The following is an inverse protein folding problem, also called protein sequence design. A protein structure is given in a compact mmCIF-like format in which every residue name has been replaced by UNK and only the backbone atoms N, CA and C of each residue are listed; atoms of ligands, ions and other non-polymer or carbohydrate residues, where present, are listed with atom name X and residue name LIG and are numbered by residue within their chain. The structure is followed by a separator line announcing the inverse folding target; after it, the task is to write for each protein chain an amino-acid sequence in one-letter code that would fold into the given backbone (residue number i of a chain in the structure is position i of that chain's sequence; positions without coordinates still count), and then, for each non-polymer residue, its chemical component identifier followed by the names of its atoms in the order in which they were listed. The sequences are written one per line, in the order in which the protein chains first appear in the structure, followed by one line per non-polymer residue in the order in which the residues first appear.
data_IF_291235095543
#
_entry.id   IF_291235095543
#
_cell.length_a   1.000
_cell.length_b   1.000
_cell.length_c   1.000
_cell.angle_alpha   90.00
_cell.angle_beta   90.00
_cell.angle_gamma   90.00
#
_symmetry.space_group_name_H-M   'P 1'
#
loop_
_entity.id
_entity.type
_entity.pdbx_description
1 polymer ?
#
# COMPACT_ATOMS: atom_id res chain seq x y z
N UNK A 1 -38.88 12.36 -55.73
CA UNK A 1 -37.79 12.56 -55.44
C UNK A 1 -37.25 13.71 -55.02
N UNK A 2 -36.38 12.83 -54.02
CA UNK A 2 -35.62 14.52 -53.07
C UNK A 2 -35.43 13.44 -51.67
N UNK A 3 -34.03 12.75 -51.78
CA UNK A 3 -33.78 12.14 -50.81
C UNK A 3 -32.39 12.88 -50.33
N UNK A 4 -32.57 13.33 -49.03
CA UNK A 4 -31.40 14.68 -48.33
C UNK A 4 -30.90 13.37 -46.56
N UNK A 5 -30.08 12.75 -47.06
CA UNK A 5 -29.52 12.20 -45.93
C UNK A 5 -28.36 13.42 -45.80
N UNK A 6 -28.30 13.40 -44.17
CA UNK A 6 -27.64 14.28 -43.48
C UNK A 6 -26.61 13.38 -42.48
N UNK A 7 -25.52 13.20 -42.85
CA UNK A 7 -23.69 13.02 -41.76
C UNK A 7 -23.91 12.70 -40.54
N UNK A 8 -23.29 11.14 -40.20
CA UNK A 8 -23.28 10.89 -38.66
C UNK A 8 -21.87 11.53 -38.62
N UNK A 9 -21.33 12.00 -37.34
CA UNK A 9 -20.04 12.40 -37.00
C UNK A 9 -18.64 11.20 -36.85
N UNK A 10 -18.09 11.88 -37.18
CA UNK A 10 -16.91 10.83 -37.31
C UNK A 10 -16.48 10.76 -35.82
N UNK A 11 -15.69 9.81 -35.29
CA UNK A 11 -14.73 9.95 -34.13
C UNK A 11 -13.83 9.70 -34.78
N UNK A 12 -12.54 10.39 -34.47
CA UNK A 12 -10.76 10.25 -34.45
C UNK A 12 -10.35 10.36 -33.92
N UNK A 13 -10.15 9.05 -32.92
CA UNK A 13 -8.76 9.02 -31.28
C UNK A 13 -7.70 9.29 -31.97
N UNK A 14 -6.95 10.63 -32.14
CA UNK A 14 -5.78 10.61 -32.04
C UNK A 14 -5.66 12.45 -31.76
N UNK A 15 -5.87 12.13 -30.14
CA UNK A 15 -5.18 13.55 -29.36
C UNK A 15 -4.62 12.84 -27.95
N UNK A 16 -3.89 11.80 -27.91
CA UNK A 16 -3.58 12.08 -26.03
C UNK A 16 -2.23 12.40 -26.20
N UNK A 17 -2.26 13.61 -25.34
CA UNK A 17 -1.03 14.12 -25.16
C UNK A 17 -0.25 13.13 -24.19
N UNK A 18 0.86 13.66 -24.26
CA UNK A 18 2.47 12.70 -24.16
C UNK A 18 2.52 12.97 -22.17
N UNK A 19 2.38 12.26 -21.52
CA UNK A 19 2.07 12.38 -20.27
C UNK A 19 3.92 12.78 -19.50
N UNK A 20 4.28 14.15 -18.98
CA UNK A 20 5.26 14.32 -18.77
C UNK A 20 6.11 13.05 -18.44
N UNK A 21 7.82 13.20 -18.78
CA UNK A 21 8.86 12.27 -18.33
C UNK A 21 8.99 12.18 -16.80
N UNK A 22 8.60 11.08 -15.77
CA UNK A 22 8.47 10.91 -14.65
C UNK A 22 10.38 10.59 -13.78
N UNK A 23 10.79 11.44 -13.72
CA UNK A 23 12.79 11.92 -13.09
C UNK A 23 12.45 11.74 -11.79
N UNK A 24 13.53 10.36 -12.02
CA UNK A 24 13.60 9.80 -10.01
C UNK A 24 13.97 10.89 -9.21
N UNK A 25 14.79 11.46 -9.81
CA UNK A 25 15.29 12.97 -8.78
C UNK A 25 14.25 13.36 -8.37
N UNK A 26 13.42 14.20 -8.65
CA UNK A 26 12.23 14.57 -8.03
C UNK A 26 11.02 14.05 -7.19
N UNK A 27 11.18 12.35 -7.57
CA UNK A 27 10.59 11.66 -6.54
C UNK A 27 11.35 11.85 -5.61
N UNK A 28 12.79 11.89 -5.37
CA UNK A 28 13.21 11.65 -3.82
C UNK A 28 13.18 12.66 -3.22
N UNK A 29 13.37 14.01 -3.83
CA UNK A 29 13.15 14.99 -3.18
C UNK A 29 11.53 15.40 -2.88
N UNK A 30 10.43 14.66 -3.23
CA UNK A 30 8.89 15.21 -2.84
C UNK A 30 9.05 13.76 -1.72
N UNK A 31 9.79 12.55 -1.92
CA UNK A 31 9.46 12.28 -0.64
C UNK A 31 10.35 12.53 0.99
N UNK A 32 11.29 13.44 0.92
CA UNK A 32 11.82 13.98 1.45
C UNK A 32 10.86 14.95 2.67
N UNK A 33 10.28 15.24 1.44
CA UNK A 33 8.57 15.83 2.29
C UNK A 33 7.69 15.72 2.60
N UNK A 34 7.83 14.32 2.71
CA UNK A 34 6.71 13.82 3.24
C UNK A 34 5.06 13.53 2.10
N UNK A 35 5.06 12.19 1.51
CA UNK A 35 4.21 12.47 0.40
C UNK A 35 2.71 12.70 1.05
N UNK A 36 2.19 13.85 0.74
CA UNK A 36 0.71 13.87 1.04
C UNK A 36 0.04 13.43 0.49
N UNK A 37 -1.45 12.37 1.24
CA UNK A 37 -2.40 11.97 0.54
C UNK A 37 -3.01 11.69 -0.59
N UNK A 38 -2.57 12.93 -1.47
CA UNK A 38 -3.04 13.33 -2.80
C UNK A 38 -2.17 12.65 -3.78
N UNK A 39 -1.03 12.41 -3.36
CA UNK A 39 0.42 12.32 -4.12
C UNK A 39 0.72 10.84 -4.36
N UNK A 40 0.01 9.86 -3.77
CA UNK A 40 0.19 8.38 -3.25
C UNK A 40 -0.77 7.82 -4.53
N UNK A 41 -1.95 8.20 -5.30
CA UNK A 41 -2.28 7.94 -6.30
C UNK A 41 -3.69 9.03 -6.77
N UNK A 42 -2.93 9.79 -8.12
CA UNK A 42 -3.98 10.68 -9.10
C UNK A 42 -5.38 9.31 -9.73
N UNK A 43 -6.13 9.43 -8.79
CA UNK A 43 -7.72 9.02 -9.23
C UNK A 43 -7.49 7.49 -9.28
N UNK A 44 -8.14 6.81 -8.39
CA UNK A 44 -8.60 5.66 -7.71
C UNK A 44 -9.37 5.34 -6.45
N UNK A 45 -10.59 5.15 -6.14
CA UNK A 45 -10.64 4.51 -4.67
C UNK A 45 -9.92 3.50 -4.50
N UNK A 46 -8.61 3.31 -3.70
CA UNK A 46 -7.54 2.46 -3.49
C UNK A 46 -8.64 1.25 -3.16
N UNK A 47 -7.88 -0.17 -3.92
CA UNK A 47 -8.80 -1.73 -4.09
C UNK A 47 -9.06 -2.01 -2.49
N UNK A 48 -10.46 -1.88 -1.87
CA UNK A 48 -10.92 -1.81 -0.87
C UNK A 48 -9.79 -2.62 0.35
N UNK A 49 -9.34 -3.73 -0.12
CA UNK A 49 -7.95 -4.03 0.39
C UNK A 49 -6.65 -3.70 0.52
N UNK A 50 -6.62 -2.32 -0.19
CA UNK A 50 -5.15 -1.89 -0.06
C UNK A 50 -5.45 -0.93 1.37
N UNK A 51 -6.74 -0.17 0.84
CA UNK A 51 -7.15 0.40 2.22
C UNK A 51 -7.25 -0.42 3.50
N UNK A 52 -7.34 -1.43 3.50
CA UNK A 52 -7.62 -2.58 4.92
C UNK A 52 -5.82 -2.47 5.15
N UNK A 53 -4.79 -2.44 4.49
CA UNK A 53 -3.90 -3.13 4.69
C UNK A 53 -3.18 -1.24 5.54
N UNK A 54 -3.04 -0.57 4.70
CA UNK A 54 -3.12 0.54 5.38
C UNK A 54 -3.67 1.31 6.48
N UNK A 55 -5.29 0.93 6.95
CA UNK A 55 -5.51 1.13 8.15
C UNK A 55 -5.01 -0.55 9.59
N UNK A 56 -5.10 -1.29 8.80
CA UNK A 56 -3.55 -2.30 9.62
C UNK A 56 -2.70 -1.60 10.32
N UNK A 57 -1.73 -1.09 8.88
CA UNK A 57 -0.49 -0.30 9.32
C UNK A 57 -0.45 0.98 10.61
N UNK A 58 -1.79 1.62 9.99
CA UNK A 58 -1.93 2.95 11.14
C UNK A 58 -2.13 2.39 12.24
N UNK A 59 -2.82 0.87 12.81
CA UNK A 59 -3.59 0.35 14.27
C UNK A 59 -2.60 0.13 14.61
N UNK A 60 -1.62 -0.59 13.88
CA UNK A 60 0.08 -1.28 14.54
C UNK A 60 0.78 0.04 15.10
N UNK A 61 0.84 0.90 14.52
CA UNK A 61 1.96 2.26 14.80
C UNK A 61 1.04 2.60 15.99
N UNK A 62 -0.16 3.35 15.93
CA UNK A 62 -0.78 3.61 17.11
C UNK A 62 -0.49 2.71 18.43
N UNK A 63 -0.20 1.10 18.40
CA UNK A 63 -0.20 0.45 19.22
C UNK A 63 1.07 0.52 19.70
N UNK A 64 2.07 0.82 18.98
CA UNK A 64 3.82 0.95 19.17
C UNK A 64 3.37 1.93 20.11
N UNK A 65 3.20 3.06 19.56
CA UNK A 65 2.63 4.64 20.30
C UNK A 65 2.75 4.35 21.82
N UNK A 66 1.18 3.39 22.00
CA UNK A 66 0.81 3.30 22.91
C UNK A 66 1.60 2.63 24.30
N UNK A 67 2.06 1.16 23.78
CA UNK A 67 3.59 0.83 23.98
C UNK A 67 4.12 1.73 24.96
N UNK A 68 4.79 2.70 23.92
CA UNK A 68 6.09 3.16 24.38
C UNK A 68 5.86 4.23 25.49
N UNK A 69 4.58 4.81 25.76
CA UNK A 69 3.60 5.62 26.39
C UNK A 69 3.59 4.93 27.72
N UNK A 70 3.32 3.59 27.68
CA UNK A 70 3.26 2.68 29.13
C UNK A 70 4.13 2.63 29.35
N UNK A 71 5.20 2.33 28.87
CA UNK A 71 7.04 1.83 29.62
C UNK A 71 7.34 3.12 29.78
N UNK A 72 6.89 4.43 30.29
CA UNK A 72 7.25 5.48 30.61
C UNK A 72 7.20 5.68 31.83
N UNK A 73 5.37 4.91 32.13
CA UNK A 73 4.57 5.16 33.22
C UNK A 73 5.08 4.18 34.42
N UNK A 74 5.02 4.52 35.80
CA UNK A 74 5.62 3.37 37.18
C UNK A 74 5.03 2.05 36.86
N UNK A 75 5.95 1.36 36.93
CA UNK A 75 5.66 0.02 36.65
C UNK A 75 4.43 -0.84 37.80
N UNK A 76 3.06 -0.07 37.19
CA UNK A 76 2.29 -1.10 37.67
C UNK A 76 2.03 -2.60 37.36
N UNK A 77 1.47 -3.15 38.23
CA UNK A 77 1.02 -4.75 38.11
C UNK A 77 0.10 -5.03 37.05
N UNK A 78 -0.70 -4.03 36.09
CA UNK A 78 -1.51 -4.22 35.30
C UNK A 78 -0.69 -4.19 34.29
N UNK A 79 0.16 -3.57 33.68
CA UNK A 79 1.16 -3.56 32.74
C UNK A 79 1.81 -4.65 31.98
N UNK A 80 1.42 -5.70 32.71
CA UNK A 80 1.49 -6.98 32.05
C UNK A 80 0.80 -7.29 31.01
N UNK A 81 -0.38 -7.22 31.96
CA UNK A 81 -1.92 -7.98 31.18
C UNK A 81 -2.50 -7.32 30.08
N UNK A 82 -1.59 -5.87 30.15
CA UNK A 82 -2.12 -4.64 28.67
C UNK A 82 -0.53 -4.86 28.11
N UNK A 83 0.37 -5.06 28.10
CA UNK A 83 1.02 -5.54 27.26
C UNK A 83 0.89 -7.00 26.75
N UNK A 84 0.49 -8.05 27.24
CA UNK A 84 0.08 -9.21 26.77
C UNK A 84 -0.60 -8.91 25.80
N UNK A 85 -2.14 -7.63 26.10
CA UNK A 85 -3.56 -8.21 25.36
C UNK A 85 -3.11 -7.12 24.19
N UNK A 86 -1.92 -6.02 23.82
CA UNK A 86 -1.55 -5.94 22.73
C UNK A 86 -0.33 -6.72 22.07
N UNK A 87 -0.21 -7.56 22.21
CA UNK A 87 0.72 -8.50 21.81
C UNK A 87 -0.07 -9.38 20.41
N UNK A 88 -1.25 -9.83 21.50
CA UNK A 88 -2.49 -10.42 20.78
C UNK A 88 -3.44 -9.83 19.80
N UNK A 89 -3.36 -8.81 19.98
CA UNK A 89 -3.73 -7.75 18.78
C UNK A 89 -2.95 -7.19 17.17
N UNK A 90 -1.84 -7.46 17.75
CA UNK A 90 -0.82 -7.27 16.54
C UNK A 90 -0.57 -8.65 16.15
N UNK A 91 -0.73 -9.84 16.80
CA UNK A 91 -1.25 -11.57 16.20
C UNK A 91 -1.97 -10.93 15.08
N UNK A 92 -3.37 -10.85 16.14
CA UNK A 92 -4.62 -10.75 14.61
C UNK A 92 -4.32 -9.90 13.82
N UNK A 93 -3.83 -8.82 13.65
CA UNK A 93 -3.75 -7.67 12.55
C UNK A 93 -2.93 -8.75 11.89
N UNK A 94 -1.77 -9.26 12.11
CA UNK A 94 -0.75 -9.52 10.51
C UNK A 94 -1.55 -11.31 10.29
N UNK A 95 -2.32 -11.48 11.13
CA UNK A 95 -3.21 -12.91 10.82
C UNK A 95 -4.33 -12.11 9.58
N UNK A 96 -4.78 -11.04 9.74
CA UNK A 96 -5.51 -10.22 8.57
C UNK A 96 -5.00 -10.19 7.90
N UNK A 97 -3.71 -9.56 7.95
CA UNK A 97 -3.17 -8.62 6.33
C UNK A 97 -2.62 -9.78 5.73
N UNK A 98 -1.87 -11.14 6.28
CA UNK A 98 -1.59 -12.42 5.54
C UNK A 98 -2.71 -12.65 4.41
N UNK A 99 -3.86 -12.35 4.76
CA UNK A 99 -5.34 -12.74 3.79
C UNK A 99 -5.45 -11.66 2.87
N UNK A 100 -4.84 -10.85 3.15
CA UNK A 100 -5.43 -9.63 1.66
C UNK A 100 -4.14 -9.87 0.97
N UNK A 101 -4.32 -9.65 -0.53
CA UNK A 101 -3.74 -9.40 -1.65
C UNK A 101 -3.68 -8.09 -1.90
N UNK A 102 -1.85 -7.36 -1.82
CA UNK A 102 -1.70 -6.04 -2.17
C UNK A 102 -2.14 -5.99 -3.76
N UNK A 103 -2.96 -5.38 -4.01
CA UNK A 103 -2.87 -4.98 -5.43
C UNK A 103 -2.35 -3.77 -5.87
N UNK A 104 -1.84 -2.69 -5.28
CA UNK A 104 -1.23 -1.76 -5.31
C UNK A 104 0.33 -1.92 -4.76
N UNK A 105 1.57 -0.35 -5.26
CA UNK A 105 2.64 -0.33 -4.65
C UNK A 105 2.60 -0.32 -3.50
N UNK A 106 1.20 0.94 -3.21
CA UNK A 106 0.86 1.30 -2.03
C UNK A 106 0.33 0.12 -1.03
N UNK A 107 -0.66 -0.84 -0.95
CA UNK A 107 -0.90 -1.47 0.19
C UNK A 107 0.49 -2.84 -0.15
N UNK A 108 1.44 -3.00 -0.86
CA UNK A 108 2.40 -3.58 -1.24
C UNK A 108 3.86 -3.12 -0.04
N UNK A 109 3.97 -1.89 0.06
CA UNK A 109 4.69 -1.09 1.02
C UNK A 109 3.70 -1.54 2.25
N UNK A 110 2.17 -0.95 2.71
CA UNK A 110 2.01 -1.39 4.03
C UNK A 110 2.37 -2.76 4.48
N UNK A 111 1.86 -3.61 3.50
CA UNK A 111 2.75 -4.96 3.46
C UNK A 111 3.57 -5.19 4.29
N UNK A 112 4.49 -4.93 3.44
CA UNK A 112 6.03 -5.03 3.86
C UNK A 112 6.53 -4.44 5.35
N UNK A 113 6.00 -2.76 5.46
CA UNK A 113 5.99 -2.52 7.04
C UNK A 113 5.47 -3.38 7.94
N UNK A 114 4.28 -4.12 7.77
CA UNK A 114 3.46 -5.27 9.31
C UNK A 114 4.86 -6.13 9.18
N UNK A 115 5.31 -6.64 7.92
CA UNK A 115 6.30 -7.68 8.16
C UNK A 115 7.58 -7.42 8.52
N UNK A 116 7.86 -5.83 8.67
CA UNK A 116 9.15 -5.83 9.14
C UNK A 116 9.02 -5.55 10.96
N UNK A 117 7.34 -4.95 11.40
CA UNK A 117 7.36 -4.79 12.83
C UNK A 117 6.72 -6.22 13.51
N UNK A 118 6.57 -6.87 12.55
CA UNK A 118 6.60 -8.65 13.51
C UNK A 118 7.85 -9.04 14.15
N UNK A 119 7.68 -9.22 15.48
CA UNK A 119 8.54 -9.33 16.82
C UNK A 119 8.96 -11.09 16.03
N UNK A 120 8.14 -11.37 15.91
CA UNK A 120 7.98 -13.07 15.95
C UNK A 120 8.35 -13.75 14.10
N UNK A 121 8.77 -12.75 13.80
CA UNK A 121 8.83 -13.39 12.19
C UNK A 121 7.38 -13.99 10.82
N UNK A 122 6.72 -13.30 11.06
CA UNK A 122 5.22 -13.64 10.79
C UNK A 122 6.37 -14.01 8.87
N UNK A 123 6.35 -15.42 8.86
CA UNK A 123 7.24 -16.07 7.90
C UNK A 123 5.70 -16.00 6.45
N UNK A 124 4.79 -16.24 7.11
CA UNK A 124 3.36 -16.71 6.08
C UNK A 124 2.75 -15.26 5.68
N UNK A 125 3.23 -14.43 6.24
CA UNK A 125 2.78 -12.61 5.72
C UNK A 125 4.50 -12.38 5.00
N UNK A 126 5.15 -12.59 4.81
CA UNK A 126 6.28 -12.31 4.07
C UNK A 126 6.34 -13.36 3.00
N UNK A 127 5.93 -14.43 3.11
CA UNK A 127 5.47 -15.52 1.46
C UNK A 127 4.42 -14.49 0.87
N UNK A 128 3.26 -14.82 1.67
CA UNK A 128 2.32 -13.65 0.78
C UNK A 128 2.97 -12.44 0.29
N UNK A 129 3.47 -11.55 0.93
CA UNK A 129 3.99 -10.04 0.25
C UNK A 129 4.96 -10.89 -0.77
N UNK A 130 6.00 -12.01 -0.74
CA UNK A 130 6.11 -12.17 -1.88
C UNK A 130 5.69 -12.54 -3.55
N UNK A 131 4.34 -13.02 -2.77
CA UNK A 131 3.51 -13.59 -4.15
C UNK A 131 3.22 -12.20 -4.70
N UNK A 132 2.11 -11.62 -3.54
CA UNK A 132 1.87 -9.76 -4.05
C UNK A 132 2.61 -9.79 -5.07
N UNK A 133 4.29 -9.37 -4.52
CA UNK A 133 5.40 -8.59 -5.41
C UNK A 133 5.59 -8.77 -6.71
N UNK A 134 5.59 -10.63 -6.19
CA UNK A 134 5.73 -11.54 -8.28
C UNK A 134 4.31 -10.50 -8.78
N UNK A 135 3.47 -10.93 -8.48
CA UNK A 135 1.74 -11.16 -9.27
C UNK A 135 1.77 -9.03 -9.58
N UNK A 136 2.75 -8.07 -8.70
CA UNK A 136 2.36 -6.80 -9.50
C UNK A 136 3.01 -6.37 -10.63
N UNK A 137 2.36 -6.08 -12.19
CA UNK A 137 3.11 -5.91 -12.88
C UNK A 137 4.11 -4.76 -12.85
N UNK A 138 3.76 -4.09 -12.40
CA UNK A 138 4.03 -2.26 -12.27
C UNK A 138 5.73 -2.83 -11.31
N UNK A 139 5.45 -3.51 -10.14
CA UNK A 139 6.66 -3.75 -9.39
C UNK A 139 7.67 -4.45 -10.56
N UNK A 140 6.85 -5.44 -10.92
CA UNK A 140 7.99 -6.46 -11.69
C UNK A 140 8.55 -6.01 -13.13
N UNK A 141 8.04 -5.09 -13.55
CA UNK A 141 8.73 -4.45 -14.93
C UNK A 141 9.83 -3.64 -14.44
N UNK A 142 9.75 -3.06 -12.69
CA UNK A 142 10.61 -2.25 -12.38
C UNK A 142 11.93 -3.09 -12.21
N UNK A 143 11.73 -4.86 -11.38
CA UNK A 143 12.66 -5.21 -10.61
C UNK A 143 13.69 -5.81 -12.14
N UNK A 144 12.58 -6.60 -13.03
CA UNK A 144 12.87 -7.20 -14.22
C UNK A 144 12.92 -6.42 -15.70
N UNK A 145 13.38 -5.64 -15.57
CA UNK A 145 13.29 -5.00 -17.57
C UNK A 145 13.69 -6.09 -18.37
N UNK A 146 14.24 -7.28 -18.29
CA UNK A 146 14.34 -8.29 -19.20
C UNK A 146 12.95 -8.93 -19.74
N UNK A 147 12.08 -8.80 -19.05
CA UNK A 147 10.20 -9.20 -20.00
C UNK A 147 9.81 -8.17 -20.45
N UNK A 148 10.30 -7.12 -20.81
CA UNK A 148 9.89 -5.79 -21.83
C UNK A 148 10.41 -6.46 -23.01
N UNK A 149 11.16 -7.27 -23.55
CA UNK A 149 11.74 -7.20 -24.59
C UNK A 149 10.81 -8.38 -25.52
#
# INVERSE_FOLDING_TARGET
MGDGGKATPNHNPAHAAPLPAFSAADWVEKMKRGPGPADLCPNSELPHKDGELLDMIGEVLDMEKQMAAMYQEVFSSDMGERLSAQDGKLRNILRRARKLPALTPAGLYAKALLVKRSKTGAALLAMSLAEDLVNLPEVRRLIWTAEVL
#
